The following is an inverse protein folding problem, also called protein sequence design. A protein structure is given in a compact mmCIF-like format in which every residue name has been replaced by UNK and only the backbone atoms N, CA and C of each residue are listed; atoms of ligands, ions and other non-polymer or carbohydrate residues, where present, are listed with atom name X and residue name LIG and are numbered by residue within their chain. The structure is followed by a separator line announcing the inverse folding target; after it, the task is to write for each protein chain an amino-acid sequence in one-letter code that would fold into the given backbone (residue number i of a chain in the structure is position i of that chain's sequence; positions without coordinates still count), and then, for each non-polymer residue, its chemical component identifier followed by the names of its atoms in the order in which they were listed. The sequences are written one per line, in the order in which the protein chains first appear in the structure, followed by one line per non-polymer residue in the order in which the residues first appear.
data_IF_126113826038
#
_entry.id   IF_126113826038
#
_cell.length_a   1.000
_cell.length_b   1.000
_cell.length_c   1.000
_cell.angle_alpha   90.00
_cell.angle_beta   90.00
_cell.angle_gamma   90.00
#
_symmetry.space_group_name_H-M   'P 1'
#
loop_
_entity.id
_entity.type
_entity.pdbx_description
1 polymer ?
#
# COMPACT_ATOMS: atom_id res chain seq x y z
N UNK A 1 25.14 6.14 -6.35
CA UNK A 1 25.18 5.94 -5.00
C UNK A 1 25.21 4.82 -4.09
N UNK A 2 25.57 4.14 -3.76
CA UNK A 2 24.90 2.29 -3.09
C UNK A 2 24.63 2.40 -1.76
N UNK A 3 23.50 3.33 -1.62
CA UNK A 3 22.90 2.76 -0.21
C UNK A 3 22.35 1.90 0.02
N UNK A 4 22.89 0.43 0.10
CA UNK A 4 22.64 -0.53 0.52
C UNK A 4 22.35 -1.32 1.98
N UNK A 5 23.15 -0.41 2.56
CA UNK A 5 23.17 -0.19 3.92
C UNK A 5 22.42 1.04 4.44
N UNK A 6 21.87 0.93 6.07
CA UNK A 6 21.88 2.03 6.68
C UNK A 6 22.09 1.97 8.34
N UNK A 7 22.10 2.42 9.24
CA UNK A 7 22.46 2.92 10.65
C UNK A 7 21.15 3.40 10.94
N UNK A 8 20.10 2.87 11.99
CA UNK A 8 18.45 3.49 12.05
C UNK A 8 18.75 3.68 13.50
N UNK A 9 18.00 4.80 14.23
CA UNK A 9 17.65 5.18 15.13
C UNK A 9 17.03 4.21 16.36
N UNK A 10 16.06 2.96 16.00
CA UNK A 10 15.42 2.54 16.70
C UNK A 10 15.48 1.10 16.50
N UNK A 11 17.27 1.06 15.67
CA UNK A 11 17.46 -0.68 15.43
C UNK A 11 19.38 -0.31 15.66
N UNK A 12 19.97 -0.10 16.42
CA UNK A 12 21.67 1.11 17.13
C UNK A 12 22.58 -0.31 16.30
N UNK A 13 22.06 -1.27 17.09
CA UNK A 13 23.00 -2.70 16.92
C UNK A 13 23.78 -3.76 15.56
N UNK A 14 22.64 -3.09 14.82
CA UNK A 14 22.77 -3.37 13.33
C UNK A 14 22.72 -2.95 12.33
N UNK A 15 23.00 -3.02 11.25
CA UNK A 15 22.81 -2.25 10.08
C UNK A 15 21.58 -2.93 9.36
N UNK A 16 20.91 -2.11 8.79
CA UNK A 16 20.03 -2.62 8.01
C UNK A 16 20.25 -2.44 6.85
N UNK A 17 19.93 -3.49 5.99
CA UNK A 17 20.07 -3.38 4.25
C UNK A 17 18.62 -3.53 3.34
N UNK A 18 19.11 -3.08 2.45
CA UNK A 18 18.13 -2.44 1.36
C UNK A 18 17.74 -4.19 0.92
N UNK A 19 16.54 -4.55 0.87
CA UNK A 19 16.22 -6.16 -0.13
C UNK A 19 14.61 -5.59 -0.75
N UNK A 20 14.58 -6.09 -1.64
CA UNK A 20 13.16 -6.00 -2.26
C UNK A 20 12.53 -7.65 -2.20
N UNK A 21 11.56 -8.31 -1.44
CA UNK A 21 10.55 -8.99 -0.80
C UNK A 21 9.61 -9.16 -1.43
N UNK A 22 9.17 -10.33 -2.28
CA UNK A 22 7.77 -10.45 -2.93
C UNK A 22 6.79 -11.28 -1.84
N UNK A 23 7.15 -11.37 -0.34
CA UNK A 23 6.44 -11.85 0.45
C UNK A 23 5.74 -10.54 1.68
N UNK A 24 4.95 -9.92 1.91
CA UNK A 24 4.23 -9.85 3.07
C UNK A 24 5.32 -9.51 4.40
N UNK A 25 5.55 -8.51 4.86
CA UNK A 25 6.49 -8.36 5.86
C UNK A 25 6.04 -7.08 7.06
N UNK A 26 5.85 -7.16 8.11
CA UNK A 26 5.22 -6.41 8.77
C UNK A 26 6.04 -5.43 9.43
N UNK A 27 6.65 -3.83 9.85
CA UNK A 27 7.32 -2.81 9.43
C UNK A 27 7.29 -2.64 10.97
N UNK A 28 8.87 -3.25 12.03
CA UNK A 28 8.62 -2.64 13.11
C UNK A 28 8.55 -1.04 13.50
N UNK A 29 8.50 -0.14 12.82
CA UNK A 29 8.56 1.06 12.80
C UNK A 29 6.75 1.61 13.24
N UNK A 30 6.52 1.42 12.42
CA UNK A 30 4.77 2.01 12.13
C UNK A 30 3.79 1.15 12.41
N UNK A 31 4.31 -0.14 12.58
CA UNK A 31 3.12 -1.52 12.87
C UNK A 31 2.91 -1.86 11.73
N UNK A 32 2.38 -1.47 10.88
CA UNK A 32 1.76 -1.36 9.16
C UNK A 32 1.92 -2.51 8.51
N UNK A 33 1.66 -3.56 7.68
CA UNK A 33 2.12 -4.35 6.59
C UNK A 33 2.62 -3.20 5.47
N UNK A 34 3.57 -4.11 4.58
CA UNK A 34 4.35 -3.86 3.36
C UNK A 34 4.55 -4.97 3.04
N UNK A 35 4.98 -4.80 1.49
CA UNK A 35 5.53 -5.86 0.44
C UNK A 35 6.27 -5.30 -0.25
N UNK A 36 7.36 -5.53 -1.02
CA UNK A 36 8.43 -5.53 -1.93
C UNK A 36 9.00 -4.83 -0.93
N UNK A 37 9.59 -3.02 -1.45
CA UNK A 37 11.10 -2.93 -1.07
C UNK A 37 11.32 -2.68 0.60
N UNK A 38 12.19 -2.79 1.02
CA UNK A 38 12.69 -2.88 2.33
C UNK A 38 13.87 -2.45 2.68
N UNK A 39 14.13 -2.21 4.33
CA UNK A 39 15.00 -2.45 4.64
C UNK A 39 15.16 -3.56 6.29
N UNK A 40 15.82 -4.70 5.15
CA UNK A 40 15.94 -5.41 7.06
C UNK A 40 16.97 -5.90 7.59
N UNK A 41 17.40 -6.02 8.81
CA UNK A 41 18.10 -6.43 9.72
C UNK A 41 18.53 -7.90 9.30
N UNK A 42 19.84 -8.48 8.52
CA UNK A 42 20.11 -9.81 8.38
C UNK A 42 20.70 -10.83 9.31
N UNK A 43 20.57 -10.26 10.87
CA UNK A 43 21.10 -10.64 12.12
C UNK A 43 19.93 -11.01 13.18
N UNK A 44 18.74 -10.20 12.94
CA UNK A 44 17.50 -10.09 13.53
C UNK A 44 16.60 -10.07 12.96
N UNK A 45 15.20 -10.63 13.20
CA UNK A 45 13.87 -10.05 12.37
C UNK A 45 13.41 -8.65 13.05
N UNK A 46 13.79 -7.83 12.30
CA UNK A 46 14.02 -6.59 12.22
C UNK A 46 13.43 -6.03 10.65
N UNK A 47 12.63 -5.58 10.66
CA UNK A 47 12.13 -4.77 8.82
C UNK A 47 11.41 -3.53 9.23
N UNK A 48 11.93 -2.62 8.22
CA UNK A 48 11.29 -1.42 7.56
C UNK A 48 10.94 -1.03 6.49
N UNK A 49 9.55 -0.44 6.63
CA UNK A 49 9.80 0.51 5.28
C UNK A 49 9.96 1.14 4.45
N UNK A 50 10.48 1.46 3.31
CA UNK A 50 11.12 2.97 2.98
C UNK A 50 11.00 3.57 3.86
N UNK A 51 9.96 4.39 3.88
CA UNK A 51 9.58 5.43 4.33
C UNK A 51 9.90 5.42 6.18
N UNK A 52 9.83 4.57 6.62
CA UNK A 52 10.24 4.00 8.12
C UNK A 52 11.70 4.34 8.35
N UNK A 53 12.26 3.66 7.40
CA UNK A 53 13.74 3.58 7.03
C UNK A 53 14.61 4.80 6.67
N UNK A 54 13.86 5.88 5.72
CA UNK A 54 14.62 7.04 5.48
C UNK A 54 13.62 8.30 6.19
N UNK A 55 13.45 8.30 7.30
CA UNK A 55 12.87 9.43 8.05
C UNK A 55 14.53 10.45 8.15
N UNK A 56 14.15 11.63 6.53
CA UNK A 56 15.01 12.69 6.36
C UNK A 56 15.03 13.83 7.11
N UNK A 57 13.61 14.02 7.56
CA UNK A 57 12.93 15.32 7.66
C UNK A 57 11.99 14.86 9.23
N UNK A 58 12.34 15.59 10.63
CA UNK A 58 11.08 15.46 11.48
C UNK A 58 10.30 15.80 11.65
N UNK A 59 10.01 17.23 10.59
CA UNK A 59 8.88 17.96 10.20
C UNK A 59 7.96 17.46 8.78
N UNK A 60 7.05 17.42 8.87
CA UNK A 60 6.39 17.15 7.45
C UNK A 60 4.71 18.27 7.42
N UNK A 61 4.98 18.95 6.29
CA UNK A 61 3.91 19.38 5.72
C UNK A 61 3.03 18.35 4.38
N UNK A 62 1.66 18.42 5.05
CA UNK A 62 0.93 17.20 3.79
C UNK A 62 0.30 18.33 2.77
N UNK A 63 -0.22 17.67 1.39
CA UNK A 63 -1.24 18.96 0.96
C UNK A 63 -2.48 18.99 1.21
N UNK A 64 -2.85 18.18 1.89
CA UNK A 64 -4.53 17.92 2.62
C UNK A 64 -4.44 18.42 3.80
N UNK A 65 -3.02 18.80 4.57
CA UNK A 65 -3.16 19.45 5.70
C UNK A 65 -2.99 20.90 5.38
N UNK A 66 -3.04 21.91 5.02
CA UNK A 66 -2.60 23.11 4.22
C UNK A 66 -2.00 23.88 5.48
N UNK A 67 -2.69 23.75 7.17
CA UNK A 67 -2.87 24.26 8.29
C UNK A 67 -2.30 23.62 9.39
N UNK A 68 -1.64 22.39 9.32
CA UNK A 68 -0.95 21.25 10.06
C UNK A 68 0.49 21.55 9.70
N UNK A 69 1.46 21.33 10.74
CA UNK A 69 2.73 21.09 11.30
C UNK A 69 2.92 19.62 11.25
N UNK A 70 3.15 18.32 10.79
CA UNK A 70 3.16 17.24 11.66
C UNK A 70 5.03 16.84 12.28
N UNK A 71 5.13 16.27 13.13
CA UNK A 71 6.23 16.55 13.89
C UNK A 71 6.07 14.55 14.02
N UNK A 72 7.23 13.76 13.58
CA UNK A 72 7.69 12.56 13.68
C UNK A 72 7.85 12.18 14.90
N UNK A 73 7.19 11.19 15.60
CA UNK A 73 7.60 10.86 17.15
C UNK A 73 7.50 9.11 16.60
N UNK A 74 8.33 8.44 17.27
CA UNK A 74 8.83 6.77 17.22
C UNK A 74 7.63 6.13 18.27
N UNK A 75 6.76 6.83 19.01
CA UNK A 75 5.51 6.23 19.14
C UNK A 75 4.18 7.41 20.08
N UNK A 76 3.01 6.93 19.24
CA UNK A 76 1.83 7.76 19.88
C UNK A 76 2.30 9.02 21.13
N UNK A 77 1.56 9.66 20.91
CA UNK A 77 1.88 10.42 22.28
C UNK A 77 0.16 10.25 23.39
N UNK A 78 0.44 9.87 24.58
CA UNK A 78 -0.76 9.45 25.43
C UNK A 78 -1.40 7.78 25.38
N UNK A 79 -2.00 7.31 26.21
CA UNK A 79 -2.25 6.07 26.54
C UNK A 79 -3.46 5.93 25.46
N UNK A 80 -4.01 6.71 24.90
CA UNK A 80 -5.36 7.20 23.51
C UNK A 80 -5.77 6.39 22.98
N UNK A 81 -5.80 5.30 22.28
CA UNK A 81 -5.70 4.60 20.61
C UNK A 81 -6.21 5.57 19.84
N UNK A 82 -5.53 5.85 18.83
CA UNK A 82 -4.71 6.83 17.81
C UNK A 82 -5.08 5.86 16.45
N UNK A 83 -5.50 6.59 15.28
CA UNK A 83 -5.91 5.94 14.08
C UNK A 83 -5.17 7.24 12.93
N UNK A 84 -4.61 6.38 12.13
CA UNK A 84 -4.02 6.90 11.06
C UNK A 84 -5.39 7.82 10.28
N UNK A 85 -5.23 9.39 10.02
CA UNK A 85 -6.26 9.55 9.47
C UNK A 85 -6.61 9.83 7.93
N UNK A 86 -5.19 8.69 6.92
CA UNK A 86 -5.04 8.45 5.80
C UNK A 86 -5.75 7.39 5.60
N UNK A 87 -5.48 6.02 6.44
CA UNK A 87 -5.58 5.08 5.97
C UNK A 87 -6.72 4.21 7.51
N UNK A 88 -7.39 4.72 8.36
CA UNK A 88 -7.89 4.57 9.21
C UNK A 88 -7.45 3.48 10.47
N UNK A 89 -6.19 3.17 10.43
CA UNK A 89 -5.42 2.05 10.81
C UNK A 89 -5.08 2.77 12.14
N UNK A 90 -4.78 1.47 13.59
CA UNK A 90 -4.24 2.02 14.50
C UNK A 90 -3.06 2.41 14.52
N UNK A 91 -2.43 3.42 14.97
CA UNK A 91 -1.35 3.85 15.18
C UNK A 91 -0.45 3.23 16.47
N UNK A 92 0.52 2.18 16.33
CA UNK A 92 0.95 1.64 17.75
C UNK A 92 2.42 2.45 17.48
N UNK A 93 3.11 3.14 16.69
CA UNK A 93 4.59 2.61 15.96
C UNK A 93 4.86 4.06 16.02
N UNK A 94 5.63 4.19 14.86
CA UNK A 94 6.28 5.37 14.01
C UNK A 94 5.09 5.81 13.78
N UNK A 95 4.84 7.20 14.10
CA UNK A 95 3.82 8.27 13.07
C UNK A 95 4.44 9.97 12.93
N UNK A 96 3.77 10.72 12.12
CA UNK A 96 3.46 11.89 11.97
C UNK A 96 2.28 12.30 12.61
N UNK A 97 2.30 13.69 14.26
CA UNK A 97 1.12 13.22 14.42
C UNK A 97 1.34 15.49 14.76
N UNK A 98 0.23 15.98 14.47
CA UNK A 98 -0.01 17.50 14.26
C UNK A 98 -0.58 17.77 15.72
N UNK A 99 0.37 18.03 16.76
CA UNK A 99 0.01 18.72 18.06
C UNK A 99 -1.58 19.28 18.25
N UNK A 100 -1.29 20.77 16.97
CA UNK A 100 -2.79 21.57 17.00
C UNK A 100 -4.26 20.88 16.50
N UNK A 101 -3.91 19.90 15.66
CA UNK A 101 -5.03 19.46 15.18
C UNK A 101 -5.29 18.03 15.53
N UNK A 102 -4.63 16.91 16.31
CA UNK A 102 -4.68 15.92 16.50
C UNK A 102 -4.65 14.80 15.31
N UNK A 103 -4.07 15.46 14.71
CA UNK A 103 -4.18 14.38 13.42
C UNK A 103 -2.69 13.43 13.33
N UNK A 104 -2.68 12.27 12.95
CA UNK A 104 -1.93 11.49 13.23
C UNK A 104 -1.56 11.00 11.85
N UNK A 105 -0.56 10.44 10.67
CA UNK A 105 -0.18 9.27 9.59
C UNK A 105 0.80 8.85 9.89
N UNK A 106 0.63 7.72 9.44
CA UNK A 106 1.71 6.68 9.33
C UNK A 106 2.58 7.24 8.42
N UNK A 107 4.16 7.21 8.75
CA UNK A 107 5.27 7.38 7.41
C UNK A 107 4.55 6.62 6.61
N UNK A 108 4.34 5.91 6.27
CA UNK A 108 3.90 5.31 4.62
C UNK A 108 2.60 5.92 3.98
N UNK A 109 2.01 6.14 5.23
CA UNK A 109 0.72 6.97 4.04
C UNK A 109 0.55 8.35 3.52
N UNK A 110 1.58 9.07 4.96
CA UNK A 110 1.98 10.29 4.48
C UNK A 110 2.83 10.69 3.62
N UNK A 111 3.47 9.52 2.64
CA UNK A 111 4.37 9.42 2.03
C UNK A 111 3.19 9.25 0.59
N UNK A 112 1.90 8.90 0.55
CA UNK A 112 1.35 8.13 -0.27
C UNK A 112 1.22 9.53 -1.73
N UNK A 113 1.57 9.17 -2.96
CA UNK A 113 1.37 9.76 -4.09
C UNK A 113 0.31 10.16 -4.50
N UNK A 114 -0.03 11.46 -4.81
CA UNK A 114 -1.14 12.62 -5.21
C UNK A 114 -1.63 11.86 -6.59
N UNK A 115 -1.10 11.08 -7.53
CA UNK A 115 -1.12 11.09 -8.53
C UNK A 115 -0.26 10.09 -8.69
N UNK A 116 -1.34 8.55 -9.38
CA UNK A 116 -0.55 7.32 -9.86
C UNK A 116 -0.96 7.70 -11.61
N UNK A 117 0.42 7.49 -12.36
CA UNK A 117 -0.07 7.54 -13.89
C UNK A 117 0.82 6.29 -14.68
N UNK A 118 -0.07 5.48 -15.15
CA UNK A 118 0.57 4.60 -15.67
C UNK A 118 0.63 4.69 -17.51
N UNK A 119 0.69 5.80 -17.57
CA UNK A 119 0.32 5.93 -19.17
C UNK A 119 -1.38 5.33 -19.73
N UNK A 120 -1.96 4.55 -19.24
CA UNK A 120 -3.13 4.12 -19.29
C UNK A 120 -4.69 4.79 -18.26
N UNK A 121 -3.82 4.59 -17.32
CA UNK A 121 -4.59 5.30 -15.85
C UNK A 121 -4.13 6.12 -14.79
N UNK A 122 -5.17 7.13 -14.44
CA UNK A 122 -4.65 8.21 -13.86
C UNK A 122 -5.64 8.21 -13.01
N UNK A 123 -5.29 8.34 -11.31
CA UNK A 123 -5.84 7.98 -10.03
C UNK A 123 -4.93 9.11 -9.64
N UNK A 124 -6.15 9.69 -8.53
CA UNK A 124 -5.74 10.79 -8.06
C UNK A 124 -6.33 10.54 -6.50
N UNK A 125 -5.65 10.71 -5.33
CA UNK A 125 -5.31 10.56 -4.27
C UNK A 125 -6.37 12.03 -3.50
N UNK A 126 -7.41 11.76 -2.93
CA UNK A 126 -8.40 12.72 -2.19
C UNK A 126 -8.12 12.62 -0.73
N UNK A 127 -8.51 13.12 -0.43
CA UNK A 127 -8.75 12.94 1.55
C UNK A 127 -10.17 12.38 1.75
N UNK A 128 -11.04 13.15 1.30
CA UNK A 128 -12.21 12.96 1.55
C UNK A 128 -13.15 12.95 -0.17
N UNK A 129 -13.89 11.42 -0.13
CA UNK A 129 -14.90 11.58 -1.86
C UNK A 129 -16.05 11.25 -0.78
N UNK A 130 -17.42 11.81 -1.90
CA UNK A 130 -18.61 11.24 -1.37
C UNK A 130 -19.19 10.02 -2.23
N UNK A 131 -18.42 9.62 -3.02
CA UNK A 131 -18.75 8.62 -3.92
C UNK A 131 -18.04 7.15 -2.71
N UNK A 132 -19.24 6.14 -3.29
CA UNK A 132 -18.94 4.65 -2.16
C UNK A 132 -16.98 4.16 -3.22
N UNK A 133 -16.82 3.34 -2.38
CA UNK A 133 -15.55 2.41 -2.47
C UNK A 133 -16.42 1.31 -2.85
N UNK A 134 -15.23 0.99 -4.39
CA UNK A 134 -15.94 -0.47 -5.19
C UNK A 134 -15.36 -1.59 -4.17
N UNK A 135 -15.00 -1.12 -3.21
CA UNK A 135 -14.29 -2.78 -2.53
C UNK A 135 -15.38 -2.92 -1.32
N UNK A 136 -15.76 -1.80 -0.42
CA UNK A 136 -16.93 -2.03 0.65
C UNK A 136 -18.02 -1.63 0.77
N UNK A 137 -18.22 -0.74 -0.28
CA UNK A 137 -19.59 -0.35 -0.67
C UNK A 137 -19.79 1.06 0.12
N UNK A 138 -19.58 1.75 0.93
CA UNK A 138 -19.12 2.43 1.76
C UNK A 138 -18.60 3.72 1.37
N UNK A 139 -19.32 5.30 2.03
CA UNK A 139 -18.78 6.05 1.77
C UNK A 139 -17.46 6.80 2.87
N UNK A 140 -16.73 7.29 2.50
CA UNK A 140 -16.31 8.93 3.42
C UNK A 140 -15.78 8.19 4.64
N UNK A 141 -14.72 7.51 4.89
CA UNK A 141 -13.52 7.09 5.52
C UNK A 141 -11.54 7.61 5.80
N UNK A 142 -11.69 6.40 5.02
CA UNK A 142 -9.75 6.84 4.31
C UNK A 142 -10.32 7.78 3.31
N UNK A 143 -8.50 7.87 3.16
CA UNK A 143 -8.48 8.61 1.50
C UNK A 143 -8.38 7.62 0.70
N UNK A 144 -9.20 8.26 -0.27
CA UNK A 144 -9.09 7.16 -1.42
C UNK A 144 -8.47 7.77 -2.80
N UNK A 145 -7.76 6.54 -3.34
CA UNK A 145 -7.51 6.71 -4.73
C UNK A 145 -8.92 6.85 -5.98
N UNK A 146 -8.98 7.96 -6.96
CA UNK A 146 -10.09 7.98 -7.38
C UNK A 146 -9.63 8.27 -9.07
N UNK A 147 -10.43 7.35 -9.41
CA UNK A 147 -9.90 7.97 -11.58
C UNK A 147 -10.27 9.31 -11.75
N UNK A 148 -9.72 9.68 -12.78
CA UNK A 148 -10.75 10.99 -14.03
C UNK A 148 -11.91 10.77 -13.86
N UNK A 149 -11.87 9.67 -14.60
CA UNK A 149 -13.27 9.10 -15.58
C UNK A 149 -14.36 9.28 -13.99
N UNK A 150 -13.76 8.97 -13.18
CA UNK A 150 -15.03 9.08 -11.89
C UNK A 150 -15.09 7.69 -11.40
N UNK A 151 -15.46 6.59 -12.44
CA UNK A 151 -15.45 5.49 -12.49
C UNK A 151 -15.48 4.38 -11.78
N UNK A 152 -13.89 4.75 -10.71
CA UNK A 152 -13.04 4.00 -9.59
C UNK A 152 -12.82 4.84 -8.52
N UNK A 153 -13.47 4.05 -7.33
CA UNK A 153 -12.97 4.90 -5.84
C UNK A 153 -12.41 3.75 -5.31
N UNK A 154 -10.90 3.67 -4.65
CA UNK A 154 -10.85 2.63 -3.90
C UNK A 154 -10.09 3.25 -2.37
N UNK A 155 -10.89 3.45 -1.06
CA UNK A 155 -10.45 3.57 0.57
C UNK A 155 -9.11 2.86 0.21
N UNK A 156 -7.78 3.61 0.75
CA UNK A 156 -6.78 3.09 1.19
C UNK A 156 -6.48 2.01 2.52
N UNK A 157 -7.21 2.24 3.17
CA UNK A 157 -7.76 1.55 4.34
C UNK A 157 -8.34 0.22 3.86
N UNK A 158 -9.21 0.69 2.59
CA UNK A 158 -9.63 -1.14 1.61
C UNK A 158 -8.40 -1.32 1.25
N UNK A 159 -7.81 -0.95 0.78
CA UNK A 159 -6.23 -1.62 -0.12
C UNK A 159 -5.53 -1.70 1.40
N UNK A 160 -4.83 -1.42 2.41
CA UNK A 160 -4.43 -2.05 3.25
C UNK A 160 -5.02 -3.18 3.94
N UNK A 161 -6.60 -3.64 4.20
CA UNK A 161 -6.96 -4.76 4.16
C UNK A 161 -6.68 -6.35 3.49
N UNK A 162 -7.00 -5.68 1.83
CA UNK A 162 -6.26 -6.66 0.69
C UNK A 162 -5.51 -7.66 1.03
N UNK A 163 -4.23 -7.00 1.87
CA UNK A 163 -3.26 -7.84 2.23
C UNK A 163 -3.43 -8.39 3.58
N UNK A 164 -3.63 -8.33 4.70
CA UNK A 164 -4.14 -8.80 5.56
C UNK A 164 -5.03 -9.81 5.25
N UNK A 165 -6.49 -9.94 4.88
CA UNK A 165 -7.00 -10.74 4.40
C UNK A 165 -6.61 -12.24 3.84
N UNK A 166 -5.37 -11.59 2.88
CA UNK A 166 -4.41 -12.68 2.17
C UNK A 166 -3.20 -13.46 2.24
N UNK A 167 -2.88 -12.67 3.36
CA UNK A 167 -1.77 -13.30 4.62
C UNK A 167 -1.63 -14.37 4.27
N UNK A 168 -2.74 -15.34 5.11
CA UNK A 168 -2.73 -16.78 5.22
C UNK A 168 -2.31 -17.95 4.02
N UNK A 169 -2.95 -17.32 2.99
CA UNK A 169 -2.70 -17.97 1.24
C UNK A 169 -1.41 -17.86 1.27
N UNK A 170 -0.73 -16.24 1.17
CA UNK A 170 0.65 -16.42 0.22
C UNK A 170 1.82 -16.77 1.52
N UNK A 171 1.68 -17.05 2.91
CA UNK A 171 2.51 -17.49 3.79
C UNK A 171 2.42 -18.72 3.36
N UNK A 172 1.28 -19.64 3.28
CA UNK A 172 1.52 -21.32 3.56
C UNK A 172 2.19 -21.43 1.97
N UNK A 173 1.83 -20.96 0.87
CA UNK A 173 2.58 -20.92 -0.63
C UNK A 173 3.85 -20.80 -0.17
N UNK A 174 4.28 -19.77 0.78
CA UNK A 174 5.84 -19.37 0.92
C UNK A 174 6.24 -20.54 1.17
N UNK A 175 6.36 -21.36 2.41
CA UNK A 175 6.99 -22.32 3.11
C UNK A 175 7.49 -23.47 2.24
N UNK A 176 7.27 -23.34 1.09
CA UNK A 176 7.09 -24.93 0.04
C UNK A 176 8.32 -24.80 -1.25
N UNK A 177 8.90 -23.56 -1.27
CA UNK A 177 9.28 -23.71 -2.81
C UNK A 177 10.93 -23.07 -2.71
N UNK A 178 11.96 -24.00 -3.29
CA UNK A 178 13.44 -23.37 -3.33
C UNK A 178 12.98 -22.65 -4.84
N UNK A 179 13.83 -21.84 -4.88
CA UNK A 179 14.27 -20.79 -5.88
C UNK A 179 13.84 -21.89 -7.30
N UNK A 180 12.87 -21.04 -8.07
CA UNK A 180 12.52 -20.77 -9.13
C UNK A 180 10.99 -21.00 -9.79
N UNK A 181 10.32 -19.27 -9.25
CA UNK A 181 9.43 -19.03 -10.09
C UNK A 181 9.14 -18.99 -11.24
N UNK A 182 8.61 -19.74 -12.19
CA UNK A 182 8.45 -19.73 -13.26
C UNK A 182 7.69 -18.16 -13.48
N UNK A 183 8.11 -16.87 -14.85
CA UNK A 183 7.87 -16.35 -15.53
C UNK A 183 6.80 -16.15 -15.83
N UNK A 184 5.51 -15.85 -14.99
CA UNK A 184 4.40 -15.93 -15.77
C UNK A 184 4.39 -14.52 -16.50
N UNK A 185 4.93 -14.86 -17.51
CA UNK A 185 4.64 -14.21 -18.74
C UNK A 185 3.71 -14.71 -19.79
N UNK A 186 2.89 -15.96 -19.07
CA UNK A 186 1.76 -16.29 -19.76
C UNK A 186 0.05 -16.28 -18.81
N UNK A 187 -0.07 -15.48 -18.07
CA UNK A 187 -1.71 -15.68 -17.67
C UNK A 187 -2.11 -14.39 -18.38
N UNK A 188 -1.87 -13.66 -19.18
CA UNK A 188 -2.25 -12.74 -20.41
C UNK A 188 -3.79 -13.97 -21.32
N UNK A 189 -4.65 -14.48 -21.18
CA UNK A 189 -5.09 -15.18 -22.51
C UNK A 189 -5.23 -14.92 -23.33
N UNK A 190 -4.49 -16.18 -23.93
CA UNK A 190 -4.83 -16.94 -25.17
C UNK A 190 -6.19 -17.08 -25.79
N UNK A 191 -6.60 -16.63 -26.95
CA UNK A 191 -7.91 -16.70 -27.27
C UNK A 191 -8.26 -18.47 -27.62
N UNK A 192 -9.47 -18.21 -27.49
CA UNK A 192 -10.37 -19.34 -28.34
C UNK A 192 -12.01 -18.97 -28.60
N UNK A 193 -11.65 -18.68 -29.94
CA UNK A 193 -13.15 -18.44 -30.75
C UNK A 193 -14.50 -19.12 -30.89
N UNK A 194 -15.46 -18.84 -30.25
CA UNK A 194 -16.53 -18.92 -30.21
C UNK A 194 -17.50 -17.50 -30.19
N UNK A 195 -17.53 -16.89 -31.43
CA UNK A 195 -18.82 -15.77 -32.06
C UNK A 195 -19.96 -15.85 -31.12
N UNK A 196 -19.67 -14.18 -30.41
CA UNK A 196 -20.94 -13.54 -30.60
C UNK A 196 -20.77 -12.34 -29.62
N UNK A 197 -21.05 -10.94 -30.25
CA UNK A 197 -21.55 -9.88 -29.82
C UNK A 197 -20.65 -9.12 -28.15
N UNK A 198 -19.78 -8.73 -28.17
CA UNK A 198 -19.66 -7.51 -26.76
C UNK A 198 -18.51 -6.64 -27.01
N UNK A 199 -18.87 -5.29 -27.67
CA UNK A 199 -17.30 -4.47 -28.08
C UNK A 199 -17.39 -3.32 -26.86
N UNK A 200 -18.17 -3.21 -25.82
CA UNK A 200 -17.65 -2.35 -24.49
C UNK A 200 -17.61 -2.67 -23.47
N UNK A 201 -17.75 -3.67 -23.12
CA UNK A 201 -17.88 -4.40 -21.79
C UNK A 201 -16.38 -4.92 -21.09
N UNK A 202 -15.64 -5.46 -22.31
CA UNK A 202 -14.43 -5.95 -21.86
C UNK A 202 -13.47 -4.59 -22.03
N UNK A 203 -13.81 -3.89 -22.56
CA UNK A 203 -12.47 -2.71 -22.26
C UNK A 203 -13.05 -1.81 -20.90
N UNK A 204 -14.00 -2.25 -20.31
CA UNK A 204 -14.32 -1.14 -18.75
C UNK A 204 -13.44 -1.96 -17.65
N UNK A 205 -13.58 -3.68 -17.81
CA UNK A 205 -13.42 -4.47 -17.03
C UNK A 205 -11.62 -4.32 -17.10
N UNK A 206 -10.73 -4.65 -18.19
CA UNK A 206 -9.68 -4.68 -18.57
C UNK A 206 -8.64 -3.10 -17.57
N UNK A 207 -9.18 -1.87 -17.77
CA UNK A 207 -9.11 -0.57 -17.14
C UNK A 207 -9.28 -0.77 -15.65
N UNK A 208 -9.98 -1.80 -15.04
CA UNK A 208 -10.85 -1.90 -13.63
C UNK A 208 -9.56 -2.47 -12.91
N UNK A 209 -8.98 -3.60 -13.63
CA UNK A 209 -8.14 -4.66 -13.17
C UNK A 209 -6.55 -3.92 -13.19
N UNK A 210 -6.28 -2.62 -13.93
CA UNK A 210 -5.11 -2.10 -13.98
C UNK A 210 -4.81 -0.96 -12.78
N UNK A 211 -6.20 -0.70 -12.86
CA UNK A 211 -6.37 0.64 -11.67
C UNK A 211 -6.21 0.07 -9.95
N UNK A 212 -7.01 -1.38 -10.47
CA UNK A 212 -6.35 -1.49 -8.28
C UNK A 212 -5.15 -2.14 -8.49
N UNK A 213 -4.67 -2.71 -9.24
CA UNK A 213 -2.96 -3.08 -9.40
C UNK A 213 -2.00 -1.83 -8.57
N UNK A 214 -2.45 -0.63 -9.68
CA UNK A 214 -1.62 0.10 -9.40
C UNK A 214 -1.82 1.09 -8.16
N UNK A 215 -3.11 0.89 -7.68
CA UNK A 215 -3.72 0.93 -6.07
C UNK A 215 -3.11 0.22 -5.23
N UNK A 216 -2.98 -0.59 -5.12
CA UNK A 216 -2.04 -1.68 -4.32
C UNK A 216 -0.71 -1.78 -4.55
N UNK A 217 -0.28 -1.17 -5.50
CA UNK A 217 1.00 -1.25 -5.36
C UNK A 217 1.79 0.18 -4.84
N UNK A 218 1.14 1.02 -5.22
CA UNK A 218 1.21 2.52 -4.34
C UNK A 218 0.92 2.43 -2.85
N UNK A 219 0.10 1.88 -2.31
CA UNK A 219 -0.22 1.83 -1.06
C UNK A 219 0.33 0.91 -0.08
N UNK A 220 0.66 -0.31 -0.80
CA UNK A 220 1.35 -1.90 0.02
C UNK A 220 3.15 -1.83 -0.55
N UNK A 221 3.37 -1.17 -1.36
CA UNK A 221 4.80 -1.23 -2.49
C UNK A 221 4.38 -2.39 -3.14
N UNK A 222 5.41 -2.60 -3.95
CA UNK A 222 5.19 -3.49 -5.39
C UNK A 222 5.59 -5.05 -5.16
N UNK A 223 4.71 -5.62 -5.14
CA UNK A 223 4.27 -7.46 -5.22
C UNK A 223 4.02 -8.05 -6.68
N UNK A 224 4.86 -7.64 -7.77
CA UNK A 224 4.56 -8.08 -8.91
C UNK A 224 4.23 -9.38 -8.97
N UNK A 225 4.42 -10.31 -8.47
CA UNK A 225 3.77 -11.59 -8.45
C UNK A 225 2.65 -11.98 -7.67
N UNK A 226 2.41 -11.05 -6.41
CA UNK A 226 1.07 -11.42 -5.70
C UNK A 226 0.00 -10.63 -6.40
N UNK A 227 0.05 -9.18 -6.46
CA UNK A 227 -0.98 -8.23 -7.35
C UNK A 227 -2.04 -9.41 -7.64
N UNK A 228 -1.44 -9.93 -8.91
CA UNK A 228 -2.18 -11.26 -10.34
C UNK A 228 -3.13 -11.90 -8.98
N UNK A 229 -3.04 -12.26 -8.09
CA UNK A 229 -3.76 -13.04 -7.07
C UNK A 229 -4.85 -11.92 -6.37
N UNK A 230 -4.66 -11.14 -5.68
CA UNK A 230 -5.32 -10.31 -4.86
C UNK A 230 -6.27 -9.40 -5.62
N UNK A 231 -6.04 -8.71 -7.33
CA UNK A 231 -6.68 -8.72 -8.67
C UNK A 231 -7.90 -9.74 -8.95
N UNK A 232 -7.25 -10.74 -9.05
CA UNK A 232 -8.30 -12.02 -8.71
C UNK A 232 -9.35 -11.88 -8.25
N UNK A 233 -9.10 -11.80 -6.92
CA UNK A 233 -10.12 -12.40 -5.44
C UNK A 233 -10.89 -10.80 -5.95
N UNK A 234 -10.24 -9.67 -6.18
CA UNK A 234 -11.16 -7.99 -5.82
C UNK A 234 -12.26 -8.24 -7.29
N UNK A 235 -11.32 -8.85 -8.08
CA UNK A 235 -12.08 -8.64 -9.22
C UNK A 235 -13.35 -9.95 -9.61
N UNK A 236 -13.28 -11.14 -9.22
CA UNK A 236 -14.43 -12.41 -8.88
C UNK A 236 -15.60 -11.75 -8.07
N UNK A 237 -15.11 -10.73 -6.84
CA UNK A 237 -16.31 -10.00 -5.79
C UNK A 237 -17.08 -9.10 -6.25
N UNK A 238 -16.76 -8.54 -7.75
CA UNK A 238 -17.28 -7.46 -7.90
C UNK A 238 -18.22 -7.65 -9.58
N UNK A 239 -18.23 -8.96 -10.00
CA UNK A 239 -19.14 -9.90 -10.86
C UNK A 239 -20.83 -10.45 -10.47
#
# INVERSE_FOLDING_TARGET
MKYNEISHFSHTEHKLRFEYSEFPFKCDGCKEVGIGSRYKCSICDFDLHMHCAMITSPTLHHPFYTKCNFQFMSKPPGDTPRYCNACEKDVSGFLYHCKACGFDLHPCCAKLPLLLDDGEVKLYLYRKVSSPCHRCGRKGRSWSYRSKCKNYNLHVACVRDMLVENWHEVCVKGRGVNSNIPSLRNTLYTPHSSRRSKGKVKKCCEIAGLAVQVVISAVLGDPTALIAGIVGSFMSRAS
#
